data_IF_516018942267
#
_entry.id   IF_516018942267
#
_cell.length_a   1.000
_cell.length_b   1.000
_cell.length_c   1.000
_cell.angle_alpha   90.00
_cell.angle_beta   90.00
_cell.angle_gamma   90.00
#
_symmetry.space_group_name_H-M   'P 1'
#
loop_
_entity.id
_entity.type
_entity.pdbx_description
1 polymer ?
#
# COMPACT_ATOMS: atom_id res chain seq x y z
N UNK A 1 54.10 -4.14 -57.29
CA UNK A 1 53.10 -4.65 -57.51
C UNK A 1 52.52 -4.66 -55.88
N UNK A 2 52.40 -4.18 -55.00
CA UNK A 2 52.09 -5.15 -53.79
C UNK A 2 51.11 -5.21 -53.56
N UNK A 3 50.47 -6.65 -53.35
CA UNK A 3 49.19 -7.00 -52.71
C UNK A 3 49.25 -6.93 -51.17
N UNK A 4 48.04 -6.26 -50.21
CA UNK A 4 47.86 -5.88 -49.35
C UNK A 4 47.06 -6.91 -49.36
N UNK A 5 47.25 -7.94 -48.05
CA UNK A 5 46.30 -8.76 -47.63
C UNK A 5 45.56 -8.36 -46.36
N UNK A 6 44.68 -8.17 -46.31
CA UNK A 6 43.75 -7.66 -45.17
C UNK A 6 42.97 -8.88 -44.58
N UNK A 7 43.79 -9.29 -43.18
CA UNK A 7 43.28 -10.13 -42.23
C UNK A 7 41.98 -9.67 -41.50
N UNK A 8 40.73 -10.13 -41.98
CA UNK A 8 40.06 -10.02 -41.29
C UNK A 8 40.07 -10.55 -39.63
N UNK A 9 40.01 -10.26 -38.64
CA UNK A 9 40.05 -10.84 -37.23
C UNK A 9 38.84 -10.60 -36.82
N UNK A 10 37.96 -12.10 -37.04
CA UNK A 10 36.61 -12.13 -36.48
C UNK A 10 36.73 -12.01 -34.92
N UNK A 11 36.76 -11.31 -33.92
CA UNK A 11 36.08 -11.63 -32.39
C UNK A 11 35.33 -12.11 -32.75
N UNK A 12 35.12 -13.09 -32.32
CA UNK A 12 33.79 -14.19 -31.50
C UNK A 12 34.17 -14.04 -30.27
N UNK A 13 32.97 -12.32 -29.59
CA UNK A 13 32.20 -12.85 -28.15
C UNK A 13 31.80 -13.76 -28.14
N UNK A 14 32.64 -15.25 -27.53
CA UNK A 14 31.71 -16.07 -26.95
C UNK A 14 31.36 -15.73 -25.52
N UNK A 15 29.97 -15.34 -25.37
CA UNK A 15 29.03 -14.93 -24.04
C UNK A 15 28.87 -16.33 -23.69
N UNK A 16 29.94 -16.43 -22.32
CA UNK A 16 29.75 -17.26 -21.44
C UNK A 16 28.13 -17.30 -20.75
N UNK A 17 27.81 -18.07 -21.19
CA UNK A 17 26.32 -18.24 -20.52
C UNK A 17 26.15 -19.83 -19.40
N UNK A 18 27.62 -19.55 -18.85
CA UNK A 18 27.60 -20.33 -17.99
C UNK A 18 27.37 -19.73 -16.08
N UNK A 19 27.30 -18.73 -16.12
CA UNK A 19 27.13 -17.55 -15.35
C UNK A 19 24.98 -17.62 -14.75
N UNK A 20 24.54 -18.02 -15.54
CA UNK A 20 23.30 -18.74 -14.75
C UNK A 20 23.22 -19.86 -13.45
N UNK A 21 24.26 -19.28 -12.34
CA UNK A 21 23.65 -19.95 -10.94
C UNK A 21 22.34 -19.83 -10.58
N UNK A 22 21.80 -21.37 -10.29
CA UNK A 22 20.67 -21.57 -9.80
C UNK A 22 20.42 -20.96 -8.07
N UNK A 23 20.11 -19.87 -8.21
CA UNK A 23 19.73 -19.63 -6.84
C UNK A 23 18.91 -20.11 -6.05
N UNK A 24 18.92 -21.22 -5.62
CA UNK A 24 18.16 -21.93 -4.82
C UNK A 24 17.55 -21.38 -3.17
N UNK A 25 16.43 -20.64 -3.25
CA UNK A 25 16.60 -19.84 -2.25
C UNK A 25 15.37 -18.77 -2.04
N UNK A 26 14.25 -18.83 -1.99
CA UNK A 26 13.51 -17.98 -2.25
C UNK A 26 13.32 -16.83 -1.20
N UNK A 27 14.07 -16.23 -1.12
CA UNK A 27 13.61 -14.78 -1.28
C UNK A 27 13.59 -13.63 -2.54
N UNK A 28 11.95 -13.23 -2.90
CA UNK A 28 12.34 -12.36 -3.96
C UNK A 28 12.17 -10.70 -3.06
N UNK A 29 13.70 -10.58 -3.11
CA UNK A 29 14.02 -9.29 -2.84
C UNK A 29 13.51 -8.43 -3.95
N UNK A 30 12.78 -7.70 -4.11
CA UNK A 30 12.05 -6.95 -5.04
C UNK A 30 13.05 -5.34 -5.22
N UNK A 31 14.10 -5.73 -6.21
CA UNK A 31 15.23 -4.90 -6.79
C UNK A 31 14.64 -3.52 -6.93
N UNK A 32 13.12 -2.95 -6.94
CA UNK A 32 13.06 -1.69 -7.14
C UNK A 32 12.09 -1.08 -6.19
N UNK A 33 12.15 0.21 -5.86
CA UNK A 33 11.47 0.69 -4.84
C UNK A 33 10.21 0.98 -5.16
N UNK A 34 8.97 -0.02 -4.32
CA UNK A 34 8.01 -0.05 -4.82
C UNK A 34 7.08 0.80 -5.15
N UNK A 35 6.52 0.70 -6.65
CA UNK A 35 5.92 2.03 -7.46
C UNK A 35 4.87 2.69 -6.29
N UNK A 36 5.06 3.98 -6.72
CA UNK A 36 4.65 4.44 -5.08
C UNK A 36 3.07 4.33 -5.63
N UNK A 37 2.40 4.21 -4.64
CA UNK A 37 0.62 4.13 -4.38
C UNK A 37 -0.01 5.15 -5.05
N UNK A 38 -1.41 5.21 -6.08
CA UNK A 38 -1.90 5.81 -6.33
C UNK A 38 -2.14 7.21 -4.92
N UNK A 39 -2.90 6.71 -4.18
CA UNK A 39 -3.06 7.07 -2.88
C UNK A 39 -1.99 8.51 -2.68
N UNK A 40 -0.65 7.75 -2.63
CA UNK A 40 0.41 8.80 -2.14
C UNK A 40 0.71 9.55 -3.39
N UNK A 41 0.78 9.26 -4.45
CA UNK A 41 1.11 10.13 -5.69
C UNK A 41 -0.10 11.40 -5.76
N UNK A 42 -1.66 10.86 -5.43
CA UNK A 42 -2.55 11.96 -4.99
C UNK A 42 -2.23 12.98 -3.73
N UNK A 43 -1.95 12.99 -3.09
CA UNK A 43 -1.79 12.73 -1.27
C UNK A 43 -0.14 14.23 -1.57
N UNK A 44 0.50 13.54 -2.24
CA UNK A 44 1.63 14.57 -2.63
C UNK A 44 1.12 15.72 -3.54
N UNK A 45 0.80 15.35 -4.80
CA UNK A 45 0.28 15.92 -5.75
C UNK A 45 -0.62 17.74 -5.74
N UNK A 46 -1.55 16.61 -4.66
CA UNK A 46 -2.67 17.83 -4.16
C UNK A 46 -1.96 18.55 -3.07
N UNK A 47 -0.88 18.42 -2.31
CA UNK A 47 -0.07 19.78 -1.54
C UNK A 47 -0.94 18.86 0.15
N UNK A 48 -0.72 17.74 0.24
CA UNK A 48 -1.56 17.36 1.31
C UNK A 48 -0.61 17.35 2.63
N UNK A 49 0.30 17.36 2.44
CA UNK A 49 1.93 17.27 3.30
C UNK A 49 2.40 18.45 3.50
N UNK A 50 1.75 19.84 2.82
CA UNK A 50 2.14 20.89 3.50
C UNK A 50 1.20 21.09 4.99
N UNK A 51 0.09 20.67 4.86
CA UNK A 51 -0.58 20.56 6.31
C UNK A 51 -0.45 19.42 6.94
N UNK A 52 -0.32 18.09 6.93
CA UNK A 52 -0.15 17.18 7.17
C UNK A 52 0.77 16.59 7.34
N UNK A 53 2.16 17.13 6.93
CA UNK A 53 3.50 16.60 6.62
C UNK A 53 3.66 15.29 5.88
N UNK A 54 4.86 14.49 5.39
CA UNK A 54 4.97 13.50 4.41
C UNK A 54 4.95 12.51 5.37
N UNK A 55 4.90 12.52 6.71
CA UNK A 55 4.37 11.00 7.38
C UNK A 55 3.18 11.20 7.92
N UNK A 56 2.56 12.35 8.04
CA UNK A 56 1.10 12.04 8.47
C UNK A 56 0.97 12.94 9.76
N UNK A 57 2.46 13.13 10.25
CA UNK A 57 2.08 13.72 11.93
C UNK A 57 1.09 15.00 12.12
N UNK A 58 0.71 15.65 11.19
CA UNK A 58 0.03 16.78 11.35
C UNK A 58 1.34 18.50 11.81
N UNK A 59 2.42 17.96 11.08
CA UNK A 59 3.69 18.76 11.87
C UNK A 59 4.21 19.45 9.99
N UNK A 60 3.28 19.71 8.77
CA UNK A 60 3.31 19.80 7.74
C UNK A 60 3.68 21.67 7.84
N UNK A 61 4.52 22.26 6.68
CA UNK A 61 4.91 23.58 6.78
C UNK A 61 4.17 24.72 7.58
N UNK A 62 2.63 24.18 7.20
CA UNK A 62 1.72 25.25 7.46
C UNK A 62 0.87 25.03 8.87
N UNK A 63 1.06 24.32 9.56
CA UNK A 63 0.72 23.46 10.52
C UNK A 63 0.34 23.98 12.33
N UNK A 64 2.06 24.42 12.03
CA UNK A 64 2.15 25.39 13.34
C UNK A 64 1.39 27.19 13.14
N UNK A 65 0.41 27.71 11.85
CA UNK A 65 -0.05 28.90 11.85
C UNK A 65 -1.80 28.48 12.01
N UNK A 66 -1.72 27.01 12.22
CA UNK A 66 -3.35 26.54 12.19
C UNK A 66 -4.16 26.37 13.28
N UNK A 67 -5.12 26.65 13.48
CA UNK A 67 -5.81 26.22 14.73
C UNK A 67 -7.37 26.14 14.27
N UNK A 68 -8.01 24.44 14.69
CA UNK A 68 -7.27 23.28 15.24
C UNK A 68 -6.25 23.14 13.88
N UNK A 69 -4.97 22.65 14.73
CA UNK A 69 -4.12 21.74 14.06
C UNK A 69 -4.36 20.57 13.24
N UNK A 70 -4.02 20.46 12.47
CA UNK A 70 -3.75 19.69 11.01
C UNK A 70 -3.83 18.55 12.20
N UNK A 71 -4.88 17.37 11.80
CA UNK A 71 -4.76 15.62 12.18
C UNK A 71 -3.65 15.12 11.95
N UNK A 72 -3.22 14.63 13.42
CA UNK A 72 -1.98 13.59 12.99
C UNK A 72 -2.34 11.88 12.87
N UNK A 73 -2.01 11.67 11.62
CA UNK A 73 -2.35 10.59 11.14
C UNK A 73 -1.36 9.05 11.67
N UNK A 74 -0.58 9.36 11.95
CA UNK A 74 0.12 8.60 12.82
C UNK A 74 0.15 8.09 14.83
N UNK A 75 -1.03 9.15 14.94
CA UNK A 75 -2.04 8.51 16.22
C UNK A 75 -2.46 7.74 16.25
N UNK A 76 -2.80 6.90 16.92
CA UNK A 76 -4.06 5.69 17.15
C UNK A 76 -4.83 5.50 17.68
N UNK A 77 -5.20 6.79 18.70
CA UNK A 77 -5.86 7.25 19.34
C UNK A 77 -6.66 7.66 18.44
N UNK A 78 -6.22 9.18 17.66
CA UNK A 78 -7.03 9.91 16.93
C UNK A 78 -7.53 8.90 15.90
N UNK A 79 -6.81 8.61 15.30
CA UNK A 79 -7.22 7.40 13.86
C UNK A 79 -8.07 6.06 14.65
N UNK A 80 -8.16 5.64 15.63
CA UNK A 80 -9.08 4.79 16.20
C UNK A 80 -10.48 5.14 16.29
N UNK A 81 -10.29 6.28 16.68
CA UNK A 81 -11.94 7.15 16.73
C UNK A 81 -13.00 7.70 15.31
N UNK A 82 -11.73 7.43 14.04
CA UNK A 82 -12.01 7.63 12.85
C UNK A 82 -12.76 6.76 11.58
N UNK A 83 -13.77 6.91 11.10
CA UNK A 83 -14.63 5.88 10.17
C UNK A 83 -13.75 5.64 8.79
N UNK A 84 -13.77 5.31 8.12
CA UNK A 84 -12.83 5.48 6.71
C UNK A 84 -14.08 6.58 6.15
N UNK A 85 -15.03 6.82 6.37
CA UNK A 85 -16.38 7.47 5.67
C UNK A 85 -15.98 8.50 6.16
N UNK A 86 -15.63 8.71 7.48
CA UNK A 86 -15.54 10.21 7.91
C UNK A 86 -14.44 10.85 7.10
N UNK A 87 -13.30 10.03 7.13
CA UNK A 87 -12.23 10.40 6.43
C UNK A 87 -12.78 11.28 4.91
N UNK A 88 -13.41 9.88 4.29
CA UNK A 88 -13.87 10.74 3.13
C UNK A 88 -14.33 11.72 2.55
N UNK A 89 -15.65 12.26 3.83
CA UNK A 89 -16.19 12.90 3.63
C UNK A 89 -15.61 14.10 3.85
N UNK A 90 -14.38 14.45 4.70
CA UNK A 90 -13.67 15.30 5.25
C UNK A 90 -12.69 16.04 4.08
N UNK A 91 -12.45 14.84 3.09
CA UNK A 91 -11.47 15.26 1.88
C UNK A 91 -12.57 15.44 0.72
N UNK A 92 -14.27 15.07 0.47
CA UNK A 92 -15.15 15.40 -0.44
C UNK A 92 -15.21 17.08 0.32
N UNK A 93 -15.70 17.15 1.16
CA UNK A 93 -16.49 18.61 1.65
C UNK A 93 -15.54 19.38 2.56
N UNK A 94 -14.67 19.13 2.70
CA UNK A 94 -13.74 19.88 3.79
C UNK A 94 -14.28 19.85 5.22
N UNK A 95 -13.61 20.78 6.09
CA UNK A 95 -13.62 20.46 7.61
C UNK A 95 -14.02 21.75 7.38
N UNK A 96 -15.91 22.59 7.99
CA UNK A 96 -16.15 23.81 8.07
C UNK A 96 -15.38 23.86 9.41
N UNK A 97 -14.61 25.43 9.93
CA UNK A 97 -14.07 25.78 10.90
C UNK A 97 -12.74 25.52 10.93
N UNK A 98 -12.45 24.88 9.87
CA UNK A 98 -10.57 24.48 9.56
C UNK A 98 -10.22 24.94 8.55
N UNK A 99 -8.53 24.90 8.50
CA UNK A 99 -8.02 25.41 7.01
C UNK A 99 -8.03 24.48 6.15
N UNK A 100 -8.66 22.90 6.20
CA UNK A 100 -8.75 21.78 5.55
C UNK A 100 -9.96 22.08 4.46
N UNK A 101 -9.59 22.35 3.14
CA UNK A 101 -10.62 22.84 2.17
C UNK A 101 -11.07 21.30 1.45
N UNK A 102 -12.21 21.67 1.08
CA UNK A 102 -12.93 20.74 0.16
C UNK A 102 -11.75 20.73 -1.30
N UNK A 103 -11.89 18.83 -1.84
CA UNK A 103 -11.12 18.71 -2.41
C UNK A 103 -11.97 17.86 -3.69
N UNK A 104 -11.81 18.36 -5.04
CA UNK A 104 -12.47 17.50 -6.32
C UNK A 104 -11.59 16.96 -7.00
N UNK A 105 -12.01 15.53 -5.65
CA UNK A 105 -11.29 14.31 -6.53
C UNK A 105 -12.22 13.30 -7.07
N UNK A 106 -12.51 12.24 -7.46
CA UNK A 106 -12.91 10.98 -7.69
C UNK A 106 -12.87 10.21 -6.35
N UNK A 107 -14.41 9.12 -6.23
CA UNK A 107 -14.47 8.21 -5.14
C UNK A 107 -13.37 7.74 -5.00
N UNK A 108 -12.78 6.99 -6.43
CA UNK A 108 -11.65 6.40 -6.05
C UNK A 108 -10.42 6.96 -5.79
N UNK A 109 -10.11 8.25 -6.03
CA UNK A 109 -9.21 8.76 -5.70
C UNK A 109 -9.29 9.12 -4.19
N UNK A 110 -10.23 9.36 -3.98
CA UNK A 110 -9.94 9.78 -2.32
C UNK A 110 -9.82 7.97 -1.47
N UNK A 111 -10.53 6.85 -2.04
CA UNK A 111 -10.32 6.20 -1.41
C UNK A 111 -8.84 5.25 -0.96
N UNK A 112 -7.84 6.20 -2.63
CA UNK A 112 -6.96 5.68 -2.99
C UNK A 112 -6.43 6.50 -1.92
N UNK A 113 -5.87 7.50 -1.46
CA UNK A 113 -5.71 8.29 -0.42
C UNK A 113 -5.85 7.98 1.04
N UNK A 114 -7.16 7.73 1.27
CA UNK A 114 -7.47 6.88 2.64
C UNK A 114 -6.51 6.04 2.50
N UNK A 115 -6.69 5.12 1.77
CA UNK A 115 -5.52 3.43 2.14
C UNK A 115 -4.37 3.91 2.09
N UNK A 116 -3.35 5.38 1.68
CA UNK A 116 -2.13 5.84 1.85
C UNK A 116 -1.92 6.06 3.29
N UNK A 117 -3.01 7.40 3.98
CA UNK A 117 -2.65 7.84 4.90
C UNK A 117 -2.74 7.29 5.63
N UNK A 118 -3.61 5.53 6.14
CA UNK A 118 -3.79 4.87 7.22
C UNK A 118 -2.24 3.73 6.92
N UNK A 119 -1.62 4.14 6.30
CA UNK A 119 -0.05 3.83 6.33
C UNK A 119 1.10 3.84 7.29
N UNK A 120 0.88 5.58 7.32
CA UNK A 120 1.22 6.03 8.45
C UNK A 120 1.12 5.76 9.89
N UNK A 121 0.28 4.80 10.12
CA UNK A 121 -0.04 4.18 11.57
C UNK A 121 0.54 2.93 11.45
N UNK A 122 1.06 2.59 10.81
CA UNK A 122 1.50 0.84 10.43
C UNK A 122 3.08 0.87 11.59
N UNK A 123 3.77 0.46 12.32
CA UNK A 123 4.77 0.13 13.05
C UNK A 123 5.86 -1.07 12.14
N UNK A 124 4.87 -1.82 11.58
CA UNK A 124 5.42 -2.68 10.36
C UNK A 124 4.62 -2.95 9.19
N UNK A 125 4.99 -3.52 7.58
CA UNK A 125 4.28 -3.52 6.75
C UNK A 125 4.73 -4.12 5.88
N UNK A 126 4.28 -5.03 5.51
CA UNK A 126 4.26 -6.28 4.14
C UNK A 126 3.32 -6.01 3.08
N UNK A 127 3.22 -6.06 2.10
CA UNK A 127 2.88 -5.96 0.50
C UNK A 127 2.80 -7.51 0.56
N UNK A 128 1.36 -8.13 -0.59
CA UNK A 128 1.32 -9.21 -0.85
C UNK A 128 0.31 -8.89 -1.88
N UNK A 129 0.35 -9.66 -3.12
CA UNK A 129 -0.32 -9.17 -4.39
C UNK A 129 -1.24 -11.27 -4.48
N UNK A 130 -2.54 -10.74 -4.54
CA UNK A 130 -3.55 -11.99 -4.73
C UNK A 130 -4.04 -11.98 -6.22
N UNK A 131 -4.09 -13.01 -6.91
CA UNK A 131 -5.21 -13.11 -7.93
C UNK A 131 -6.69 -13.62 -7.24
N UNK A 132 -7.55 -13.17 -8.06
CA UNK A 132 -8.83 -13.30 -7.29
C UNK A 132 -9.51 -14.45 -6.77
N UNK A 133 -8.61 -15.31 -7.38
CA UNK A 133 -8.98 -17.01 -6.66
C UNK A 133 -8.24 -17.73 -5.75
N UNK A 134 -7.31 -16.47 -5.45
CA UNK A 134 -5.98 -16.80 -4.48
C UNK A 134 -6.14 -16.47 -3.33
N UNK A 135 -6.34 -17.00 -2.15
CA UNK A 135 -5.99 -17.13 -0.37
C UNK A 135 -4.55 -17.19 -0.22
N UNK A 136 -4.30 -16.38 0.97
CA UNK A 136 -3.03 -16.58 1.79
C UNK A 136 -3.25 -16.63 3.09
N UNK A 137 -2.03 -17.45 3.33
CA UNK A 137 -1.58 -17.65 4.77
C UNK A 137 -0.75 -16.32 5.24
N UNK A 138 -0.75 -16.00 6.09
CA UNK A 138 0.23 -14.94 6.57
C UNK A 138 -0.07 -15.45 8.39
N UNK A 139 1.80 -15.44 8.36
CA UNK A 139 1.83 -15.47 9.64
C UNK A 139 2.19 -14.17 10.58
N UNK A 140 1.77 -14.10 11.43
CA UNK A 140 1.55 -12.37 12.04
C UNK A 140 2.64 -12.12 12.94
N UNK A 141 3.82 -13.18 13.06
CA UNK A 141 5.04 -13.03 13.41
C UNK A 141 5.77 -12.66 12.27
N UNK A 142 5.61 -12.52 10.95
CA UNK A 142 6.52 -11.62 9.28
C UNK A 142 5.70 -9.99 9.82
N UNK A 143 4.50 -9.74 10.76
CA UNK A 143 4.83 -8.31 11.09
C UNK A 143 4.62 -7.66 12.37
N UNK A 144 6.31 -9.01 13.03
CA UNK A 144 6.60 -8.07 14.29
C UNK A 144 5.65 -8.32 15.43
N UNK A 145 4.59 -9.21 15.28
CA UNK A 145 3.44 -8.79 16.47
C UNK A 145 3.33 -10.55 17.25
N UNK A 146 3.01 -9.90 18.60
CA UNK A 146 3.31 -11.26 19.36
C UNK A 146 1.19 -10.66 20.36
N UNK A 147 1.11 -11.98 20.40
CA UNK A 147 0.12 -12.37 21.67
C UNK A 147 -1.60 -12.37 20.90
N UNK A 148 -2.66 -11.32 21.58
CA UNK A 148 -3.86 -11.69 21.44
C UNK A 148 -3.90 -10.07 20.14
N UNK A 149 -4.53 -9.85 18.60
CA UNK A 149 -4.64 -9.15 17.95
C UNK A 149 -6.27 -9.29 17.37
N UNK A 150 -6.69 -7.96 16.60
CA UNK A 150 -7.75 -7.49 15.98
C UNK A 150 -7.40 -6.99 14.98
N UNK A 151 -8.34 -7.60 14.01
CA UNK A 151 -7.81 -7.50 12.63
C UNK A 151 -9.14 -6.53 12.08
N UNK A 152 -8.89 -5.66 11.45
CA UNK A 152 -9.59 -4.56 10.57
C UNK A 152 -9.24 -4.59 8.91
N UNK A 153 -10.09 -4.40 7.88
CA UNK A 153 -10.22 -4.58 6.86
C UNK A 153 -10.71 -2.90 5.93
N UNK A 154 -10.13 -2.31 5.42
CA UNK A 154 -10.59 -1.06 5.08
C UNK A 154 -11.51 -1.13 3.51
N UNK A 155 -11.48 -2.35 3.14
CA UNK A 155 -12.33 -2.07 2.19
C UNK A 155 -12.75 -3.94 2.06
N UNK A 156 -13.75 -4.29 3.14
CA UNK A 156 -14.75 -5.28 3.67
C UNK A 156 -15.20 -5.88 1.84
N UNK A 157 -15.95 -5.19 1.16
CA UNK A 157 -16.61 -5.57 0.03
C UNK A 157 -15.46 -6.21 -0.93
N UNK A 158 -14.29 -6.23 -0.84
CA UNK A 158 -13.53 -6.48 -1.64
C UNK A 158 -12.72 -8.03 -0.98
N UNK A 159 -12.80 -8.04 0.42
CA UNK A 159 -11.85 -9.13 0.96
C UNK A 159 -12.24 -9.16 2.21
N UNK A 160 -11.99 -10.33 2.60
CA UNK A 160 -12.01 -10.78 4.01
C UNK A 160 -10.61 -11.41 4.49
N UNK A 161 -10.82 -11.33 5.77
CA UNK A 161 -9.73 -11.79 6.31
C UNK A 161 -9.82 -12.17 7.56
N UNK A 162 -9.40 -13.45 8.00
CA UNK A 162 -10.07 -14.27 9.29
C UNK A 162 -8.34 -14.88 10.11
N UNK A 163 -8.43 -14.66 11.14
CA UNK A 163 -7.71 -15.21 12.42
C UNK A 163 -7.92 -16.54 12.73
N UNK A 164 -7.01 -17.07 12.93
CA UNK A 164 -6.91 -18.46 13.99
C UNK A 164 -5.37 -18.46 13.90
N UNK A 165 -5.54 -18.62 15.84
CA UNK A 165 -4.03 -18.35 16.54
C UNK A 165 -3.05 -17.55 15.75
N UNK A 166 -1.91 -17.59 15.53
CA UNK A 166 -0.79 -16.63 14.53
C UNK A 166 -1.34 -16.50 13.32
N UNK A 167 -1.79 -17.05 12.71
CA UNK A 167 -1.97 -17.37 11.15
C UNK A 167 -3.64 -16.29 11.39
N UNK A 168 -3.38 -15.43 9.83
CA UNK A 168 -3.97 -14.60 9.13
C UNK A 168 -4.71 -15.46 7.57
N UNK A 169 -5.92 -15.62 7.34
CA UNK A 169 -6.10 -16.42 6.31
C UNK A 169 -6.90 -15.27 5.69
N UNK A 170 -6.13 -14.68 4.44
CA UNK A 170 -6.58 -13.29 3.44
C UNK A 170 -7.50 -13.68 1.73
N UNK A 171 -8.36 -13.49 1.56
CA UNK A 171 -9.15 -13.91 0.38
C UNK A 171 -9.90 -13.00 -0.30
N UNK A 172 -9.78 -12.77 -1.65
CA UNK A 172 -10.76 -12.11 -2.33
C UNK A 172 -12.16 -12.45 -2.28
N UNK A 173 -12.45 -11.04 -2.40
CA UNK A 173 -14.06 -11.55 -2.70
C UNK A 173 -14.50 -11.59 -4.46
N UNK A 174 -13.76 -12.24 -4.81
CA UNK A 174 -13.69 -12.17 -6.86
C UNK A 174 -14.83 -11.67 -7.08
N UNK A 175 -16.06 -11.93 -7.37
CA UNK A 175 -16.93 -11.17 -8.05
C UNK A 175 -17.29 -10.09 -7.83
N UNK A 176 -17.16 -9.42 -6.68
CA UNK A 176 -17.09 -8.10 -6.45
C UNK A 176 -15.42 -7.01 -6.40
N UNK A 177 -14.73 -7.98 -6.88
CA UNK A 177 -13.24 -7.25 -7.27
C UNK A 177 -13.21 -7.48 -9.03
N UNK A 178 -13.66 -8.13 -9.56
CA UNK A 178 -14.01 -8.21 -11.06
C UNK A 178 -15.36 -7.01 -11.84
N UNK A 179 -16.11 -6.88 -10.68
CA UNK A 179 -17.57 -5.96 -11.01
C UNK A 179 -16.44 -4.65 -10.82
N UNK A 180 -15.95 -4.18 -10.06
CA UNK A 180 -15.08 -2.82 -9.77
C UNK A 180 -13.88 -2.76 -10.39
N UNK A 181 -12.88 -3.71 -11.19
CA UNK A 181 -12.38 -3.55 -12.44
C UNK A 181 -12.79 -3.52 -13.21
N UNK A 182 -14.11 -3.82 -13.46
CA UNK A 182 -14.98 -3.85 -15.05
C UNK A 182 -15.05 -2.26 -14.78
N UNK A 183 -15.99 -1.83 -14.07
CA UNK A 183 -16.48 -0.79 -14.04
C UNK A 183 -15.82 0.18 -13.91
N UNK A 184 -14.29 0.28 -13.75
CA UNK A 184 -12.91 1.44 -13.38
C UNK A 184 -12.69 1.70 -14.41
N UNK A 185 -12.48 0.21 -15.25
CA UNK A 185 -11.24 -0.19 -15.82
C UNK A 185 -10.05 0.44 -15.34
N UNK A 186 -9.85 -0.12 -13.77
CA UNK A 186 -8.39 -0.75 -13.30
C UNK A 186 -8.15 -2.06 -13.46
N UNK A 187 -6.87 -2.42 -13.68
CA UNK A 187 -6.43 -3.64 -13.68
C UNK A 187 -6.00 -4.20 -12.38
N UNK A 188 -6.37 -3.42 -10.91
CA UNK A 188 -5.49 -3.53 -9.63
C UNK A 188 -6.35 -2.74 -8.85
N UNK A 189 -6.31 -3.79 -7.83
CA UNK A 189 -7.72 -3.06 -6.30
C UNK A 189 -5.83 -2.98 -5.43
N UNK A 190 -6.30 -2.34 -4.68
CA UNK A 190 -5.17 -2.14 -3.36
C UNK A 190 -6.25 -1.95 -2.70
N UNK A 191 -6.45 -2.74 -1.31
CA UNK A 191 -7.19 -3.05 0.21
C UNK A 191 -5.88 -3.27 1.55
N UNK A 192 -5.91 -3.23 2.50
CA UNK A 192 -5.15 -2.86 3.62
C UNK A 192 -6.01 -3.82 4.78
N UNK A 193 -5.46 -4.62 5.59
CA UNK A 193 -5.56 -5.42 6.39
C UNK A 193 -4.56 -4.85 7.85
N UNK A 194 -5.39 -4.04 8.69
CA UNK A 194 -4.28 -3.69 9.96
C UNK A 194 -4.92 -4.75 10.74
N UNK A 195 -3.55 -5.19 11.82
CA UNK A 195 -3.59 -5.72 13.00
C UNK A 195 -2.88 -5.42 13.79
N UNK A 196 -4.13 -4.93 14.81
CA UNK A 196 -3.76 -4.03 15.93
C UNK A 196 -3.44 -5.49 17.17
N UNK A 197 -1.99 -5.03 18.02
CA UNK A 197 -2.06 -6.12 19.20
C UNK A 197 -3.10 -5.29 20.28
N UNK A 198 -3.61 -6.17 20.83
CA UNK A 198 -4.59 -6.18 22.18
C UNK A 198 -3.58 -5.82 23.37
N UNK A 199 -2.47 -6.18 23.19
CA UNK A 199 -1.18 -6.07 24.49
C UNK A 199 -0.97 -4.87 24.74
N UNK A 200 0.00 -4.54 25.79
CA UNK A 200 0.34 -3.21 26.27
C UNK A 200 0.72 -1.94 25.52
N UNK A 201 1.61 -2.62 24.15
CA UNK A 201 2.40 -1.52 23.64
C UNK A 201 1.80 -0.89 22.31
N UNK A 202 0.41 -1.99 22.36
CA UNK A 202 -0.32 -1.72 21.22
C UNK A 202 0.19 -1.37 19.38
N UNK A 203 1.23 -2.38 19.23
CA UNK A 203 1.71 -2.41 18.25
C UNK A 203 0.71 -2.69 17.01
N UNK A 204 1.00 -1.74 15.60
CA UNK A 204 0.03 -2.04 14.63
C UNK A 204 1.06 -2.73 13.46
N UNK A 205 0.38 -3.76 12.58
CA UNK A 205 0.63 -4.12 11.41
C UNK A 205 0.00 -4.00 10.97
N UNK A 206 0.57 -3.81 9.30
CA UNK A 206 -0.19 -3.54 7.93
C UNK A 206 -0.18 -4.29 6.67
N UNK A 207 -0.85 -4.97 6.12
CA UNK A 207 -0.64 -5.92 5.06
C UNK A 207 -1.81 -5.21 4.26
N UNK A 208 -0.73 -4.98 3.46
CA UNK A 208 -1.21 -3.96 1.96
C UNK A 208 -1.61 -5.16 0.92
N UNK A 209 -2.84 -5.31 0.63
CA UNK A 209 -3.08 -6.54 -0.63
C UNK A 209 -3.73 -5.97 -1.76
N UNK A 210 -2.62 -6.53 -2.76
CA UNK A 210 -3.35 -6.06 -4.23
C UNK A 210 -3.54 -7.10 -4.78
N UNK A 211 -5.05 -6.74 -5.47
CA UNK A 211 -5.66 -7.46 -5.78
C UNK A 211 -6.05 -7.72 -6.91
N UNK A 212 -5.38 -8.59 -8.38
CA UNK A 212 -5.78 -8.48 -9.68
C UNK A 212 -6.33 -9.77 -10.27
N UNK A 213 -6.92 -9.30 -11.82
CA UNK A 213 -7.59 -10.83 -12.53
C UNK A 213 -5.96 -11.40 -13.12
N UNK A 214 -5.37 -12.46 -12.96
CA UNK A 214 -4.49 -12.55 -13.07
C UNK A 214 -4.97 -13.95 -14.39
N UNK A 215 -5.96 -13.51 -15.08
CA UNK A 215 -6.46 -14.55 -15.94
C UNK A 215 -6.00 -13.56 -17.47
N UNK A 216 -4.99 -13.02 -17.33
CA UNK A 216 -4.48 -11.86 -18.71
C UNK A 216 -2.96 -12.50 -19.54
#
# INVERSE_FOLDING_TARGET
MKKFLFSLILLSFAIDVSALTTYKGGINVLPEPLPESAGQLIYEEMGCPICHGHQGGGDGFLAEGLSPKPRDFADLEVMGRLSDMTMFQSIRHGMPGTAMPAWNLSDEQIWDVISYVKTFLADSQMTIALCINEQRKIDVHNLNLEGKYQISIDREQFLTAVSSKNLILIQPKGINVLRYLKKTDRKLIRTHVMVADEGQNGDIGLIVVRISDCFK
#
